data_IF_330531434130
#
_entry.id   IF_330531434130
#
_cell.length_a   1.000
_cell.length_b   1.000
_cell.length_c   1.000
_cell.angle_alpha   90.00
_cell.angle_beta   90.00
_cell.angle_gamma   90.00
#
_symmetry.space_group_name_H-M   'P 1'
#
loop_
_entity.id
_entity.type
_entity.pdbx_description
1 polymer ?
#
# COMPACT_ATOMS: atom_id res chain seq x y z
N UNK A 1 67.10 -20.77 -14.76
CA UNK A 1 67.10 -20.10 -15.72
C UNK A 1 65.72 -20.32 -16.17
N UNK A 2 63.90 -19.91 -15.89
CA UNK A 2 62.62 -20.72 -15.92
C UNK A 2 62.51 -21.82 -15.68
N UNK A 3 61.40 -21.90 -14.85
CA UNK A 3 60.32 -21.51 -15.41
C UNK A 3 59.59 -21.89 -13.10
N UNK A 4 58.72 -21.17 -12.39
CA UNK A 4 58.18 -21.27 -11.36
C UNK A 4 56.94 -20.79 -12.11
N UNK A 5 55.61 -21.66 -11.05
CA UNK A 5 54.22 -21.65 -10.83
C UNK A 5 53.24 -22.90 -11.73
N UNK A 6 53.10 -23.25 -10.47
CA UNK A 6 51.74 -24.18 -10.66
C UNK A 6 52.01 -25.40 -9.48
N UNK A 7 50.87 -24.92 -8.46
CA UNK A 7 50.86 -25.98 -7.39
C UNK A 7 50.51 -25.30 -6.54
N UNK A 8 49.84 -24.15 -6.28
CA UNK A 8 49.06 -23.72 -4.95
C UNK A 8 47.53 -23.30 -5.69
N UNK A 9 46.83 -23.96 -6.27
CA UNK A 9 45.43 -24.01 -6.58
C UNK A 9 44.43 -24.97 -6.45
N UNK A 10 44.51 -26.01 -5.16
CA UNK A 10 43.76 -27.06 -4.26
C UNK A 10 43.03 -26.44 -3.23
N UNK A 11 43.02 -25.17 -2.74
CA UNK A 11 42.60 -25.03 -1.15
C UNK A 11 41.56 -23.79 -1.16
N UNK A 12 40.78 -23.92 -2.06
CA UNK A 12 39.57 -22.93 -2.45
C UNK A 12 38.04 -23.44 -2.14
N UNK A 13 37.81 -24.18 -1.87
CA UNK A 13 36.71 -25.38 -2.05
C UNK A 13 35.58 -25.42 -1.13
N UNK A 14 35.93 -25.12 0.37
CA UNK A 14 35.04 -25.52 1.42
C UNK A 14 34.60 -23.93 2.19
N UNK A 15 34.78 -23.06 1.48
CA UNK A 15 33.86 -21.82 1.75
C UNK A 15 32.44 -22.42 2.08
N UNK A 16 31.81 -23.05 2.94
CA UNK A 16 30.33 -23.23 3.19
C UNK A 16 29.77 -21.80 3.31
N UNK A 17 29.20 -21.61 2.16
CA UNK A 17 27.55 -20.57 2.06
C UNK A 17 27.37 -21.06 3.29
N UNK A 18 27.10 -20.00 4.55
CA UNK A 18 25.86 -19.81 5.19
C UNK A 18 24.67 -19.37 4.90
N UNK A 19 24.12 -19.97 3.41
CA UNK A 19 22.81 -19.10 3.47
C UNK A 19 22.21 -19.24 4.73
N UNK A 20 21.86 -17.57 5.38
CA UNK A 20 20.98 -17.57 6.44
C UNK A 20 19.18 -17.50 6.15
N UNK A 21 18.72 -18.63 6.06
CA UNK A 21 17.81 -18.83 5.97
C UNK A 21 16.87 -18.83 4.27
N UNK A 22 16.69 -20.06 4.00
CA UNK A 22 16.04 -20.20 2.64
C UNK A 22 15.61 -21.73 2.61
N UNK A 23 15.24 -22.35 3.58
CA UNK A 23 14.67 -23.67 3.99
C UNK A 23 13.25 -23.51 2.97
N UNK A 24 13.06 -24.16 1.87
CA UNK A 24 11.66 -24.36 1.22
C UNK A 24 10.86 -25.56 2.48
N UNK A 25 9.61 -25.59 1.66
CA UNK A 25 8.57 -26.26 2.38
C UNK A 25 9.52 -28.08 2.37
N UNK A 26 9.09 -28.73 3.48
CA UNK A 26 9.91 -30.18 3.89
C UNK A 26 11.28 -29.60 3.81
N UNK A 27 11.49 -29.11 3.92
CA UNK A 27 13.04 -28.94 4.35
C UNK A 27 13.21 -28.81 6.40
N UNK A 28 14.37 -29.02 7.00
CA UNK A 28 15.17 -28.82 7.88
C UNK A 28 14.94 -27.93 8.71
N UNK A 29 14.42 -27.87 9.70
CA UNK A 29 14.71 -26.74 10.75
C UNK A 29 14.53 -26.64 12.24
N UNK A 30 15.13 -25.37 12.62
CA UNK A 30 14.50 -25.45 14.49
C UNK A 30 14.69 -24.23 14.81
N UNK A 31 13.43 -24.52 15.64
CA UNK A 31 13.65 -23.36 16.45
C UNK A 31 13.99 -22.81 17.38
N UNK A 32 15.13 -23.56 18.09
CA UNK A 32 16.32 -23.08 18.56
C UNK A 32 16.72 -22.01 18.06
N UNK A 33 16.92 -21.72 16.52
CA UNK A 33 17.46 -20.36 15.86
C UNK A 33 16.29 -19.32 15.40
N UNK A 34 15.29 -19.49 16.08
CA UNK A 34 14.25 -18.29 15.66
C UNK A 34 14.86 -17.50 16.84
N UNK A 35 14.47 -15.93 16.10
CA UNK A 35 15.08 -14.91 16.75
C UNK A 35 14.57 -13.52 15.93
N UNK A 36 15.09 -12.37 16.80
CA UNK A 36 14.92 -11.24 15.89
C UNK A 36 15.89 -10.49 15.52
N UNK A 37 16.17 -10.37 14.21
CA UNK A 37 17.50 -10.11 13.85
C UNK A 37 17.81 -8.40 14.29
N UNK A 38 19.12 -8.13 14.77
CA UNK A 38 19.58 -7.43 15.36
C UNK A 38 19.37 -5.84 15.06
N UNK A 39 18.87 -5.66 14.10
CA UNK A 39 19.34 -4.67 13.18
C UNK A 39 18.03 -3.74 13.06
N UNK A 40 17.46 -4.73 12.07
CA UNK A 40 15.78 -4.82 11.90
C UNK A 40 14.43 -5.19 13.03
N UNK A 41 14.55 -6.12 14.15
CA UNK A 41 13.78 -6.76 14.59
C UNK A 41 12.91 -7.50 14.05
N UNK A 42 13.60 -7.46 12.58
CA UNK A 42 12.28 -8.94 12.07
C UNK A 42 12.69 -9.97 12.53
N UNK A 43 11.07 -10.85 12.70
CA UNK A 43 11.99 -11.92 12.96
C UNK A 43 12.31 -12.95 11.51
N UNK A 44 13.32 -14.04 12.10
CA UNK A 44 14.06 -14.48 11.66
C UNK A 44 14.28 -15.94 11.71
N UNK A 45 13.90 -16.71 10.88
CA UNK A 45 13.78 -18.50 11.31
C UNK A 45 14.40 -19.17 9.78
N UNK A 46 14.92 -20.19 10.45
CA UNK A 46 15.32 -21.25 9.42
C UNK A 46 14.23 -21.67 7.61
N UNK A 47 13.03 -21.52 8.23
CA UNK A 47 12.51 -21.62 6.73
C UNK A 47 11.93 -19.94 6.10
N UNK A 48 11.40 -20.53 4.99
CA UNK A 48 11.37 -19.33 4.06
C UNK A 48 9.99 -18.81 4.28
N UNK A 49 10.08 -17.01 4.38
CA UNK A 49 8.90 -16.22 4.20
C UNK A 49 7.13 -17.36 4.28
N UNK A 50 6.89 -18.16 3.03
CA UNK A 50 5.95 -18.68 3.45
C UNK A 50 5.60 -20.15 4.09
N UNK A 51 6.66 -20.07 5.12
CA UNK A 51 6.89 -21.38 5.79
C UNK A 51 6.97 -21.43 7.24
N UNK A 52 7.30 -21.90 8.44
CA UNK A 52 7.18 -21.97 9.86
C UNK A 52 7.87 -23.30 10.55
N UNK A 53 8.36 -23.28 10.72
CA UNK A 53 9.38 -24.04 11.67
C UNK A 53 8.67 -25.17 12.61
N UNK A 54 7.90 -26.68 12.33
CA UNK A 54 7.52 -27.36 12.82
C UNK A 54 8.18 -27.76 14.20
N UNK A 55 8.66 -27.26 15.24
CA UNK A 55 9.79 -27.57 15.41
C UNK A 55 9.89 -28.99 16.70
N UNK A 56 8.77 -28.83 17.74
CA UNK A 56 7.99 -29.45 18.55
C UNK A 56 7.70 -31.26 17.84
N UNK A 57 7.10 -30.86 16.72
CA UNK A 57 6.96 -32.51 16.22
C UNK A 57 7.56 -33.12 15.19
N UNK A 58 8.37 -32.83 14.09
CA UNK A 58 9.33 -32.97 13.02
C UNK A 58 10.47 -32.24 13.25
N UNK A 59 10.36 -30.91 13.42
CA UNK A 59 11.94 -30.28 12.39
C UNK A 59 12.14 -29.71 11.14
N UNK A 60 10.41 -29.69 10.56
CA UNK A 60 10.64 -29.39 9.02
C UNK A 60 9.68 -28.02 8.94
N UNK A 61 9.91 -27.06 7.93
CA UNK A 61 9.13 -26.17 7.41
C UNK A 61 7.58 -26.59 6.43
N UNK A 62 7.26 -26.30 7.27
CA UNK A 62 5.21 -26.40 7.00
C UNK A 62 4.88 -25.03 6.54
N UNK A 63 3.84 -25.72 5.79
CA UNK A 63 3.13 -24.08 4.97
C UNK A 63 2.58 -22.89 6.13
N UNK A 64 2.91 -22.01 6.03
CA UNK A 64 1.77 -21.11 7.22
C UNK A 64 0.53 -21.24 6.96
N UNK A 65 -0.16 -21.77 7.83
CA UNK A 65 -1.51 -21.82 8.29
C UNK A 65 -2.59 -20.22 8.46
N UNK A 66 -1.78 -19.18 9.36
CA UNK A 66 -2.24 -18.13 8.86
C UNK A 66 -1.71 -16.79 8.82
N UNK A 67 -2.39 -15.39 8.10
CA UNK A 67 -1.33 -14.56 7.99
C UNK A 67 -1.83 -13.40 9.04
N UNK A 68 -1.28 -12.44 9.06
CA UNK A 68 -1.21 -10.95 9.44
C UNK A 68 -1.46 -9.86 8.41
N UNK A 69 -0.64 -9.90 8.16
CA UNK A 69 -1.15 -8.77 6.80
C UNK A 69 -1.80 -9.23 5.67
N UNK A 70 -2.53 -8.13 4.85
CA UNK A 70 -3.52 -8.88 4.06
C UNK A 70 -2.61 -8.90 2.53
N UNK A 71 -1.53 -8.43 2.85
CA UNK A 71 -0.72 -8.73 1.38
C UNK A 71 0.65 -9.22 1.98
N UNK A 72 0.62 -10.43 2.19
CA UNK A 72 1.57 -11.35 2.89
C UNK A 72 2.97 -11.38 1.54
N UNK A 73 4.29 -10.87 2.24
CA UNK A 73 5.33 -11.53 1.51
C UNK A 73 5.84 -12.88 0.63
N UNK A 74 6.10 -13.39 -0.01
CA UNK A 74 7.18 -14.33 -0.65
C UNK A 74 5.59 -15.35 -1.33
N UNK A 75 4.54 -14.74 -1.23
CA UNK A 75 3.31 -15.69 -2.24
C UNK A 75 3.19 -14.79 -3.73
N UNK A 76 3.47 -16.03 -4.79
CA UNK A 76 3.33 -15.45 -6.40
C UNK A 76 2.34 -15.98 -6.40
N UNK A 77 1.29 -15.54 -7.55
CA UNK A 77 0.46 -15.90 -8.27
C UNK A 77 0.74 -17.58 -8.80
N UNK A 78 0.37 -18.12 -8.85
CA UNK A 78 -0.77 -18.81 -8.42
C UNK A 78 -1.30 -19.24 -6.83
N UNK A 79 -0.26 -19.10 -5.94
CA UNK A 79 -0.13 -19.87 -4.64
C UNK A 79 -1.02 -18.55 -3.92
N UNK A 80 -2.11 -19.57 -3.30
CA UNK A 80 -2.88 -18.94 -2.26
C UNK A 80 -2.65 -18.47 -0.91
N UNK A 81 -2.64 -17.25 -0.49
CA UNK A 81 -1.70 -16.49 0.80
C UNK A 81 -3.06 -17.66 2.07
N UNK A 82 -2.73 -17.87 3.12
CA UNK A 82 -3.26 -18.42 4.45
C UNK A 82 -4.28 -17.29 4.74
N UNK A 83 -5.65 -17.37 5.06
CA UNK A 83 -6.26 -16.68 5.81
C UNK A 83 -5.78 -15.86 6.91
N UNK A 84 -6.75 -15.02 7.10
CA UNK A 84 -6.37 -13.85 8.15
C UNK A 84 -7.26 -14.63 9.71
N UNK A 85 -6.73 -14.68 10.65
CA UNK A 85 -7.49 -14.66 11.86
C UNK A 85 -8.96 -14.24 11.98
N UNK A 86 -9.57 -14.38 12.57
CA UNK A 86 -10.83 -14.11 12.95
C UNK A 86 -10.56 -12.86 14.09
N UNK A 87 -11.44 -11.54 14.15
CA UNK A 87 -11.60 -10.91 15.13
C UNK A 87 -11.29 -11.69 16.52
N UNK A 88 -10.46 -10.99 17.28
CA UNK A 88 -10.37 -11.60 18.84
C UNK A 88 -9.21 -12.80 18.80
N UNK A 89 -8.51 -12.69 17.65
CA UNK A 89 -7.47 -13.96 17.70
C UNK A 89 -6.35 -13.13 16.63
N UNK A 90 -4.88 -13.90 17.07
CA UNK A 90 -4.16 -13.27 16.05
C UNK A 90 -3.34 -14.36 15.69
N UNK A 91 -2.51 -14.24 14.47
CA UNK A 91 -1.42 -14.61 13.70
C UNK A 91 -0.28 -14.74 14.87
N UNK A 92 0.71 -15.55 15.14
CA UNK A 92 1.99 -15.12 16.11
C UNK A 92 2.92 -15.42 14.56
N UNK A 93 4.12 -14.19 14.81
CA UNK A 93 5.30 -14.20 14.17
C UNK A 93 5.47 -15.66 13.17
N UNK A 94 5.78 -16.38 13.65
CA UNK A 94 5.57 -17.97 12.92
C UNK A 94 5.18 -18.24 12.23
N UNK A 95 3.67 -17.87 12.42
CA UNK A 95 2.19 -18.46 11.33
C UNK A 95 2.30 -19.74 11.51
N UNK A 96 1.98 -20.39 12.65
CA UNK A 96 1.68 -21.24 13.00
C UNK A 96 0.09 -21.85 13.07
N UNK A 97 -0.44 -20.99 13.29
CA UNK A 97 -1.76 -20.75 13.32
C UNK A 97 -2.58 -19.77 14.07
N UNK A 98 -3.72 -19.56 14.03
CA UNK A 98 -4.40 -18.19 14.69
C UNK A 98 -4.41 -18.45 16.29
N UNK A 99 -4.38 -18.08 17.48
CA UNK A 99 -4.20 -18.35 18.54
C UNK A 99 -5.08 -16.97 18.98
N UNK A 100 -6.18 -17.14 20.31
CA UNK A 100 -6.85 -16.35 21.26
C UNK A 100 -6.42 -15.69 21.46
N UNK A 101 -6.09 -13.77 21.58
CA UNK A 101 -5.63 -12.75 22.06
C UNK A 101 -5.12 -13.61 23.79
N UNK A 102 -4.67 -12.97 23.90
CA UNK A 102 -3.47 -12.77 25.31
C UNK A 102 -3.79 -11.51 26.29
N UNK A 103 -4.45 -12.09 27.45
CA UNK A 103 -4.48 -10.91 28.67
C UNK A 103 -3.79 -10.27 29.01
N UNK A 104 -4.23 -9.21 29.48
CA UNK A 104 -2.95 -8.24 30.94
C UNK A 104 -2.27 -9.06 31.06
N UNK A 105 -0.81 -8.85 31.29
CA UNK A 105 0.48 -9.60 31.89
C UNK A 105 0.76 -10.89 31.31
N UNK A 106 -0.16 -11.39 30.21
CA UNK A 106 0.57 -12.50 29.28
C UNK A 106 1.49 -12.23 28.05
N UNK A 107 2.56 -12.81 27.77
CA UNK A 107 3.14 -12.55 26.98
C UNK A 107 3.16 -12.05 25.56
N UNK A 108 3.38 -11.20 24.79
CA UNK A 108 3.27 -11.00 23.24
C UNK A 108 4.61 -10.78 22.40
N UNK A 109 4.87 -11.17 21.29
CA UNK A 109 5.84 -10.21 20.57
C UNK A 109 6.35 -9.37 20.52
N UNK A 110 7.31 -8.45 20.27
CA UNK A 110 7.84 -7.49 20.24
C UNK A 110 6.99 -6.59 19.13
N UNK A 111 6.19 -5.37 19.29
CA UNK A 111 5.99 -4.84 18.56
C UNK A 111 4.61 -5.29 18.20
N UNK A 112 3.80 -6.24 18.68
CA UNK A 112 2.77 -7.03 18.39
C UNK A 112 1.56 -6.67 19.26
N UNK A 113 1.02 -5.53 19.18
CA UNK A 113 -0.08 -5.20 19.86
C UNK A 113 -1.18 -5.81 19.86
N UNK A 114 -1.59 -6.12 18.00
CA UNK A 114 -2.71 -7.04 18.29
C UNK A 114 -2.88 -8.56 19.00
N UNK A 115 -1.55 -9.06 19.61
CA UNK A 115 -1.67 -9.77 20.01
C UNK A 115 -2.77 -10.10 21.65
N UNK A 116 -2.68 -8.72 22.04
CA UNK A 116 -3.50 -8.05 23.75
C UNK A 116 -4.41 -8.23 23.04
N UNK A 117 -5.55 -8.76 24.09
CA UNK A 117 -6.86 -8.38 24.50
C UNK A 117 -6.87 -6.86 25.04
N UNK A 118 -8.42 -6.63 24.07
CA UNK A 118 -8.39 -5.27 24.53
C UNK A 118 -9.37 -4.79 25.46
N UNK A 119 -9.00 -3.63 26.52
CA UNK A 119 -9.94 -3.28 27.40
C UNK A 119 -11.40 -3.57 27.37
N UNK A 120 -12.41 -3.24 28.28
CA UNK A 120 -13.69 -3.01 28.18
C UNK A 120 -13.96 -1.97 27.42
N UNK A 121 -13.48 -0.80 28.06
CA UNK A 121 -13.42 0.57 27.56
C UNK A 121 -12.10 0.96 26.70
N UNK A 122 -11.93 0.03 25.87
CA UNK A 122 -10.83 0.44 24.56
C UNK A 122 -10.81 1.55 23.76
N UNK A 123 -11.96 2.55 23.70
CA UNK A 123 -12.59 3.33 22.57
C UNK A 123 -11.68 4.96 23.78
N UNK A 124 -12.04 4.60 24.84
CA UNK A 124 -11.28 5.64 25.76
C UNK A 124 -9.45 5.53 25.99
N UNK A 125 -8.99 4.71 25.25
CA UNK A 125 -7.45 4.33 25.22
C UNK A 125 -7.27 4.29 23.44
N UNK A 126 -7.55 4.18 22.95
CA UNK A 126 -7.39 3.49 21.42
C UNK A 126 -6.49 4.62 21.12
N UNK A 127 -5.29 4.28 20.34
CA UNK A 127 -4.79 5.44 19.36
C UNK A 127 -3.81 4.89 18.77
N UNK A 128 -3.54 5.67 17.68
CA UNK A 128 -2.75 4.79 16.56
C UNK A 128 -1.48 4.40 16.87
N UNK A 129 -1.12 4.45 18.32
CA UNK A 129 0.04 3.80 18.64
C UNK A 129 0.08 2.50 19.42
N UNK A 130 -1.28 2.01 19.60
CA UNK A 130 -1.70 0.63 20.22
C UNK A 130 -3.16 0.40 19.10
N UNK A 131 -3.24 -0.72 19.81
CA UNK A 131 -4.10 -1.98 19.20
C UNK A 131 -5.84 -1.99 20.28
N UNK A 132 -6.38 -1.26 19.83
CA UNK A 132 -7.48 -1.04 21.19
C UNK A 132 -7.15 -0.81 22.48
N UNK A 133 -6.39 0.21 22.58
CA UNK A 133 -5.85 0.64 23.97
C UNK A 133 -4.93 -0.53 24.77
N UNK A 134 -4.90 -1.80 23.95
CA UNK A 134 -3.98 -2.57 24.45
C UNK A 134 -2.34 -2.19 23.59
N UNK A 135 -1.27 -2.61 24.57
CA UNK A 135 -0.02 -2.19 23.80
C UNK A 135 0.89 -3.41 24.23
N UNK A 136 2.16 -4.06 23.85
CA UNK A 136 3.04 -5.01 24.24
C UNK A 136 4.29 -4.16 24.23
N UNK A 137 4.64 -4.20 25.65
CA UNK A 137 5.93 -3.56 26.12
C UNK A 137 6.86 -4.67 26.89
N UNK A 138 7.73 -4.33 26.46
CA UNK A 138 8.66 -5.84 26.90
C UNK A 138 8.33 -6.85 26.97
N UNK A 139 7.87 -7.30 25.82
CA UNK A 139 7.23 -8.60 25.77
C UNK A 139 5.54 -9.21 26.52
N UNK A 140 5.56 -8.21 27.47
CA UNK A 140 4.06 -8.61 28.36
C UNK A 140 2.89 -7.63 27.64
N UNK A 141 1.82 -8.21 27.30
CA UNK A 141 0.25 -7.42 27.36
C UNK A 141 0.32 -6.93 28.31
N UNK A 142 -0.55 -5.03 27.94
CA UNK A 142 -0.71 -4.29 29.35
C UNK A 142 -1.59 -3.34 28.39
N UNK A 143 -2.52 -2.21 29.17
CA UNK A 143 -3.25 -1.38 28.74
C UNK A 143 -2.66 -0.01 28.74
N UNK A 144 -2.56 0.96 27.72
CA UNK A 144 -2.18 1.98 27.43
C UNK A 144 -3.22 3.25 28.28
N UNK A 145 -2.92 2.86 29.66
CA UNK A 145 -4.13 3.47 30.54
C UNK A 145 -3.77 4.11 31.54
N UNK A 146 -2.32 4.65 31.76
CA UNK A 146 -1.45 5.61 32.62
C UNK A 146 -1.87 6.55 32.72
N UNK A 147 -2.22 7.77 33.95
CA UNK A 147 -2.88 8.37 33.64
C UNK A 147 -1.68 9.61 34.35
N UNK A 148 -1.56 10.75 33.85
CA UNK A 148 -1.05 11.90 34.49
C UNK A 148 0.10 11.97 35.87
N UNK A 149 1.27 12.08 36.11
CA UNK A 149 2.02 11.80 37.24
C UNK A 149 2.26 10.41 38.15
N UNK A 150 1.69 9.41 37.12
CA UNK A 150 1.75 8.22 37.49
C UNK A 150 3.15 7.26 36.85
N UNK A 151 4.12 6.25 36.90
CA UNK A 151 4.98 5.84 36.73
C UNK A 151 4.54 5.26 35.44
N UNK A 152 5.09 5.29 34.70
CA UNK A 152 5.02 4.72 33.07
C UNK A 152 6.24 3.54 32.76
N UNK A 153 5.74 2.65 31.47
CA UNK A 153 6.69 1.73 30.87
C UNK A 153 6.72 2.26 29.41
N UNK A 154 8.52 2.41 29.39
CA UNK A 154 8.92 2.46 28.61
C UNK A 154 9.50 1.67 27.57
N UNK A 155 8.80 0.96 26.21
CA UNK A 155 9.80 0.43 25.28
C UNK A 155 10.47 1.28 24.02
N UNK A 156 12.03 1.35 24.29
CA UNK A 156 12.93 1.92 23.08
C UNK A 156 13.66 1.09 22.18
N UNK A 157 13.10 1.17 21.31
CA UNK A 157 13.64 0.18 19.95
C UNK A 157 14.41 1.00 18.91
N UNK A 158 15.22 0.49 18.85
CA UNK A 158 16.38 1.17 17.70
C UNK A 158 16.37 -0.01 16.77
N UNK A 159 15.67 1.21 15.24
CA UNK A 159 15.78 0.03 14.25
C UNK A 159 16.63 0.57 13.30
N UNK A 160 17.98 -0.51 12.53
CA UNK A 160 18.52 -0.07 11.55
C UNK A 160 18.46 -0.52 10.09
N UNK A 161 18.29 0.20 8.56
CA UNK A 161 17.73 -0.10 7.59
C UNK A 161 18.88 0.87 7.21
N UNK A 162 18.91 0.12 5.89
CA UNK A 162 19.71 0.35 4.81
C UNK A 162 19.14 1.42 3.14
N UNK A 163 19.63 2.17 4.02
CA UNK A 163 18.86 3.32 2.73
C UNK A 163 19.31 2.80 1.14
N UNK A 164 18.40 3.77 0.74
CA UNK A 164 18.97 3.39 -1.01
C UNK A 164 20.15 3.65 -1.88
N UNK A 165 20.88 4.28 -1.18
CA UNK A 165 22.29 4.43 -1.69
C UNK A 165 23.56 3.71 -0.82
N UNK A 166 23.04 2.76 -0.18
CA UNK A 166 23.50 1.80 0.63
C UNK A 166 24.06 2.54 1.93
N UNK A 167 23.89 3.46 2.66
CA UNK A 167 23.56 4.54 3.82
C UNK A 167 22.88 3.97 4.80
N UNK A 168 23.42 3.43 6.48
CA UNK A 168 22.45 2.79 6.94
C UNK A 168 21.99 4.38 7.95
N UNK A 169 20.81 4.05 8.32
CA UNK A 169 19.92 5.04 8.78
C UNK A 169 19.33 4.17 9.89
N UNK A 170 19.57 4.96 11.16
CA UNK A 170 18.69 4.60 12.37
C UNK A 170 17.43 5.08 12.65
N UNK A 171 16.35 4.41 13.13
CA UNK A 171 15.16 4.93 13.76
C UNK A 171 14.86 4.28 15.16
N UNK A 172 14.58 5.18 16.06
CA UNK A 172 14.53 5.14 17.45
C UNK A 172 13.04 5.28 17.23
N UNK A 173 12.12 4.38 17.95
CA UNK A 173 11.05 4.57 17.78
C UNK A 173 10.79 3.79 20.11
N UNK A 174 9.97 4.87 20.54
CA UNK A 174 9.93 4.72 21.91
C UNK A 174 8.46 4.58 21.81
N UNK A 175 7.84 3.60 22.56
CA UNK A 175 6.40 3.83 22.77
C UNK A 175 6.35 3.49 24.55
N UNK A 176 5.42 3.63 24.81
CA UNK A 176 4.63 3.66 26.58
C UNK A 176 3.51 3.48 26.28
N UNK A 177 3.00 3.33 28.06
CA UNK A 177 1.76 2.85 28.50
C UNK A 177 0.53 4.43 28.80
N UNK A 178 0.92 5.21 28.73
CA UNK A 178 0.30 6.80 28.96
C UNK A 178 -0.73 6.83 27.83
N UNK A 179 -1.34 7.12 28.82
CA UNK A 179 -3.00 8.06 27.92
C UNK A 179 -2.69 8.46 26.94
N UNK A 180 -2.52 8.30 25.38
CA UNK A 180 -2.12 8.81 24.41
C UNK A 180 -3.46 9.57 23.52
N UNK A 181 -3.50 10.21 23.09
CA UNK A 181 -2.32 11.35 22.53
C UNK A 181 -1.92 12.53 24.02
N UNK A 182 -2.95 12.30 24.58
CA UNK A 182 -2.19 13.70 25.79
C UNK A 182 -1.66 13.59 26.67
N UNK A 183 -0.83 12.41 26.84
CA UNK A 183 0.25 12.39 27.57
C UNK A 183 1.02 10.83 27.07
N UNK A 184 2.00 11.34 27.58
CA UNK A 184 3.52 10.60 27.04
C UNK A 184 4.57 10.45 28.11
N UNK A 185 5.29 8.89 27.95
CA UNK A 185 6.30 8.89 29.25
C UNK A 185 7.68 9.79 29.29
N UNK A 186 7.87 10.57 30.40
CA UNK A 186 9.18 11.14 30.71
C UNK A 186 10.42 10.37 30.55
N UNK A 187 11.16 10.11 29.67
CA UNK A 187 12.09 9.33 29.63
C UNK A 187 13.25 9.26 30.90
N UNK A 188 13.36 10.40 31.50
CA UNK A 188 14.09 11.14 32.68
C UNK A 188 13.29 10.77 34.03
N UNK A 189 11.82 11.36 33.93
CA UNK A 189 10.98 11.17 35.37
C UNK A 189 10.60 10.00 35.50
N UNK A 190 10.61 9.12 34.35
CA UNK A 190 9.87 7.88 33.95
C UNK A 190 7.88 7.90 34.66
N UNK A 191 7.62 9.10 34.43
CA UNK A 191 6.16 9.28 34.67
C UNK A 191 5.51 10.00 33.39
N UNK A 192 4.34 9.90 32.92
CA UNK A 192 3.15 10.20 32.65
C UNK A 192 3.23 11.73 32.81
N UNK A 193 3.56 12.60 31.22
CA UNK A 193 3.34 14.02 31.16
C UNK A 193 2.46 14.18 30.43
N UNK A 194 2.25 16.11 30.58
CA UNK A 194 1.58 16.16 29.23
C UNK A 194 2.05 16.43 28.14
N UNK A 195 1.71 15.62 27.35
CA UNK A 195 1.63 16.15 25.64
C UNK A 195 2.01 17.22 25.11
N UNK A 196 2.40 17.95 24.17
CA UNK A 196 3.25 19.03 23.44
C UNK A 196 1.66 19.48 22.70
N UNK A 197 1.33 20.93 22.47
CA UNK A 197 0.55 21.20 21.48
C UNK A 197 1.66 21.39 20.14
N UNK A 198 1.41 21.83 18.87
CA UNK A 198 1.37 21.92 17.64
C UNK A 198 2.44 23.55 18.04
N UNK A 199 3.70 23.73 17.36
CA UNK A 199 4.46 25.39 17.84
C UNK A 199 5.60 24.86 19.33
N UNK A 200 4.83 24.08 20.13
CA UNK A 200 5.78 23.60 21.45
C UNK A 200 7.11 23.05 21.23
N UNK A 201 8.16 23.81 22.16
CA UNK A 201 9.23 23.26 22.07
C UNK A 201 9.54 21.96 22.24
N UNK A 202 9.85 21.23 22.16
CA UNK A 202 10.15 19.71 22.23
C UNK A 202 11.90 19.27 22.12
N UNK A 203 12.23 17.93 22.18
CA UNK A 203 13.21 17.22 22.41
C UNK A 203 13.10 16.09 21.51
N UNK A 204 12.12 15.47 21.65
CA UNK A 204 11.78 13.98 21.20
C UNK A 204 10.21 13.88 20.71
N UNK A 205 10.30 13.15 19.67
CA UNK A 205 8.97 12.96 18.56
C UNK A 205 7.79 12.36 19.45
N UNK A 206 7.89 12.27 21.09
CA UNK A 206 6.96 11.66 21.90
C UNK A 206 6.16 12.86 22.65
N UNK A 207 6.92 13.80 22.80
CA UNK A 207 6.50 15.07 23.43
C UNK A 207 5.37 15.62 23.20
N UNK A 208 5.26 15.50 21.77
CA UNK A 208 3.98 16.08 20.80
C UNK A 208 3.00 15.09 20.90
N UNK A 209 1.49 15.79 20.77
CA UNK A 209 0.45 15.23 20.65
C UNK A 209 0.79 14.73 19.13
N UNK A 210 1.14 15.21 18.24
CA UNK A 210 1.27 14.52 16.92
C UNK A 210 2.12 13.69 16.64
N UNK A 211 2.82 13.29 17.85
CA UNK A 211 4.25 12.35 17.69
C UNK A 211 5.62 12.61 17.09
N UNK A 212 5.59 14.09 16.80
CA UNK A 212 6.45 14.24 15.77
C UNK A 212 7.39 15.51 15.95
N UNK A 213 8.71 15.53 16.22
CA UNK A 213 9.44 16.99 16.86
C UNK A 213 10.01 17.08 15.64
N UNK A 214 10.44 18.47 14.81
CA UNK A 214 11.06 18.66 14.08
C UNK A 214 11.82 20.29 14.46
N UNK A 215 13.13 19.51 14.39
CA UNK A 215 14.16 20.87 14.85
C UNK A 215 13.54 21.69 16.16
N UNK A 216 13.28 20.72 17.22
CA UNK A 216 12.89 21.22 18.22
C UNK A 216 11.50 21.89 18.16
N UNK A 217 10.67 21.71 17.37
CA UNK A 217 9.24 22.21 17.57
C UNK A 217 8.60 20.98 17.25
N UNK A 218 7.37 21.28 17.90
CA UNK A 218 6.06 20.45 17.31
C UNK A 218 5.30 20.49 16.24
N UNK A 219 5.84 19.58 15.24
CA UNK A 219 5.04 19.90 13.77
C UNK A 219 4.33 18.99 13.54
N UNK A 220 2.97 18.91 12.02
CA UNK A 220 2.21 18.25 11.85
C UNK A 220 3.29 16.90 11.13
N UNK A 221 3.07 15.69 11.16
CA UNK A 221 3.93 15.08 10.54
C UNK A 221 3.98 14.47 8.61
N UNK A 222 4.89 14.47 8.60
CA UNK A 222 5.10 14.70 6.59
C UNK A 222 3.88 13.76 6.15
N UNK A 223 3.61 12.78 6.90
CA UNK A 223 2.46 11.71 6.26
C UNK A 223 0.81 12.12 6.62
N UNK A 224 0.92 13.22 7.16
CA UNK A 224 -0.35 13.92 7.14
C UNK A 224 -0.99 14.31 5.69
N UNK A 225 -2.67 13.73 5.48
CA UNK A 225 -2.76 13.75 4.38
C UNK A 225 -3.23 14.67 3.47
N UNK A 226 -2.62 15.70 2.62
CA UNK A 226 -2.37 16.79 1.94
C UNK A 226 -3.72 17.57 1.80
N UNK A 227 -3.91 18.42 2.57
CA UNK A 227 -5.65 19.15 3.13
C UNK A 227 -5.04 20.12 1.72
N UNK A 228 -5.55 19.82 0.93
CA UNK A 228 -5.52 20.65 -0.27
C UNK A 228 -6.40 22.08 0.10
N UNK A 229 -5.83 23.23 -0.35
CA UNK A 229 -6.78 24.28 0.36
C UNK A 229 -8.35 24.54 -0.55
N UNK A 230 -9.59 24.99 -0.21
CA UNK A 230 -10.63 24.82 -0.80
C UNK A 230 -10.56 25.56 -2.53
N UNK A 231 -9.37 26.36 -2.43
CA UNK A 231 -9.72 27.16 -3.40
C UNK A 231 -9.15 26.36 -4.69
N UNK A 232 -8.22 25.62 -4.36
CA UNK A 232 -7.47 24.38 -5.82
C UNK A 232 -8.63 23.96 -6.02
N UNK A 233 -9.74 23.62 -5.24
CA UNK A 233 -11.12 22.55 -5.36
C UNK A 233 -11.78 23.28 -6.63
N UNK A 234 -11.43 24.79 -6.34
CA UNK A 234 -12.54 25.48 -7.18
C UNK A 234 -12.21 25.60 -8.28
N UNK A 235 -10.71 25.91 -8.52
CA UNK A 235 -10.37 25.86 -10.09
C UNK A 235 -10.20 24.29 -10.45
N UNK A 236 -10.28 23.64 -10.12
CA UNK A 236 -9.88 21.81 -10.82
C UNK A 236 -10.96 22.13 -11.23
N UNK A 237 -11.91 21.75 -10.33
CA UNK A 237 -13.84 22.33 -10.78
C UNK A 237 -14.03 22.42 -11.96
N UNK A 238 -13.56 24.22 -11.96
CA UNK A 238 -13.89 24.95 -13.14
C UNK A 238 -12.88 24.59 -14.32
N UNK A 239 -12.22 24.24 -14.43
CA UNK A 239 -11.14 23.31 -15.56
C UNK A 239 -11.86 22.62 -16.34
N UNK A 240 -12.01 21.44 -15.23
CA UNK A 240 -13.11 20.25 -15.55
C UNK A 240 -14.68 20.65 -16.15
N UNK A 241 -15.27 21.40 -15.27
CA UNK A 241 -16.45 22.41 -16.26
C UNK A 241 -16.06 22.64 -17.73
N UNK A 242 -14.80 23.63 -17.56
CA UNK A 242 -14.68 24.25 -18.83
C UNK A 242 -13.98 23.40 -20.04
N UNK A 243 -13.71 22.42 -19.75
CA UNK A 243 -13.32 21.21 -20.61
C UNK A 243 -14.34 20.60 -21.42
N UNK A 244 -15.32 20.20 -20.45
CA UNK A 244 -16.59 19.39 -21.00
C UNK A 244 -17.51 20.40 -21.60
N UNK A 245 -17.29 21.82 -21.02
CA UNK A 245 -18.01 22.74 -22.53
C UNK A 245 -17.60 22.98 -23.74
N UNK A 246 -15.93 22.99 -23.82
CA UNK A 246 -15.47 23.67 -25.17
C UNK A 246 -15.54 21.88 -25.99
N UNK A 247 -15.37 21.16 -25.26
CA UNK A 247 -15.37 19.68 -25.62
C UNK A 247 -16.75 19.72 -26.79
N UNK A 248 -17.89 19.30 -25.80
CA UNK A 248 -19.22 19.56 -26.25
C UNK A 248 -19.65 20.78 -27.31
N UNK A 249 -18.98 22.15 -27.45
CA UNK A 249 -19.34 23.04 -28.36
C UNK A 249 -18.25 22.35 -29.10
N UNK A 250 -17.04 21.85 -29.76
CA UNK A 250 -16.16 21.38 -30.91
C UNK A 250 -16.92 20.65 -31.39
N UNK A 251 -17.52 19.38 -30.68
CA UNK A 251 -18.39 18.56 -31.14
C UNK A 251 -19.61 18.90 -31.84
N UNK A 252 -20.29 19.73 -31.36
CA UNK A 252 -21.48 20.50 -31.67
C UNK A 252 -21.53 21.45 -33.44
N UNK A 253 -20.31 21.81 -32.96
CA UNK A 253 -19.72 22.59 -34.40
C UNK A 253 -19.60 21.86 -35.72
N UNK A 254 -18.42 20.85 -35.65
CA UNK A 254 -17.82 19.25 -35.96
C UNK A 254 -19.65 18.36 -36.50
N UNK A 255 -20.06 18.40 -35.86
CA UNK A 255 -21.17 17.78 -36.24
C UNK A 255 -22.18 18.67 -37.23
N UNK A 256 -22.43 19.98 -36.68
CA UNK A 256 -22.80 20.84 -37.91
C UNK A 256 -22.20 20.75 -39.26
N UNK A 257 -20.69 21.12 -39.16
CA UNK A 257 -20.50 21.26 -40.17
C UNK A 257 -20.46 19.72 -41.16
N UNK A 258 -20.27 18.76 -40.81
CA UNK A 258 -20.64 17.04 -41.30
C UNK A 258 -22.08 17.50 -41.98
N UNK A 259 -22.82 17.87 -41.56
CA UNK A 259 -24.15 17.79 -41.88
C UNK A 259 -24.79 18.70 -42.83
N UNK A 260 -23.87 20.03 -42.71
CA UNK A 260 -23.62 21.07 -43.78
C UNK A 260 -23.26 20.30 -44.99
N UNK A 261 -22.50 19.80 -45.26
CA UNK A 261 -21.49 18.98 -46.25
C UNK A 261 -22.10 17.78 -47.00
N UNK A 262 -22.93 16.71 -46.42
CA UNK A 262 -23.89 15.88 -46.51
C UNK A 262 -25.13 16.76 -47.36
N UNK A 263 -25.35 17.44 -46.24
CA UNK A 263 -26.92 18.84 -47.36
C UNK A 263 -26.65 18.95 -48.75
N UNK A 264 -24.86 19.46 -48.99
CA UNK A 264 -24.50 19.90 -50.13
C UNK A 264 -24.85 18.63 -51.32
N UNK A 265 -23.49 17.37 -50.72
CA UNK A 265 -23.34 16.51 -51.34
C UNK A 265 -24.95 15.75 -52.15
N UNK A 266 -25.97 15.73 -51.35
CA UNK A 266 -27.31 15.29 -51.42
C UNK A 266 -27.92 16.33 -52.23
N UNK A 267 -27.85 17.51 -52.37
CA UNK A 267 -28.39 18.79 -53.56
C UNK A 267 -28.19 17.84 -55.02
N UNK A 268 -26.18 18.04 -54.50
CA UNK A 268 -25.71 17.85 -56.21
C UNK A 268 -26.21 16.31 -56.82
N UNK A 269 -26.28 15.37 -55.76
CA UNK A 269 -27.17 13.98 -56.56
C UNK A 269 -28.55 14.22 -56.73
N UNK A 270 -29.54 14.88 -56.10
CA UNK A 270 -30.63 15.02 -56.60
C UNK A 270 -30.35 16.10 -57.82
N UNK A 271 -29.46 16.65 -58.04
CA UNK A 271 -29.42 17.58 -58.96
C UNK A 271 -29.26 16.97 -60.72
N UNK A 272 -27.86 16.21 -60.26
CA UNK A 272 -27.78 14.96 -61.45
C UNK A 272 -28.83 14.17 -61.80
N UNK A 273 -29.54 13.86 -60.53
CA UNK A 273 -30.59 12.64 -61.23
C UNK A 273 -31.82 13.39 -62.10
N UNK A 274 -32.27 14.66 -61.84
CA UNK A 274 -33.28 15.88 -62.62
C UNK A 274 -32.68 16.03 -63.43
N UNK A 275 -31.56 16.05 -64.18
CA UNK A 275 -31.08 16.60 -65.10
C UNK A 275 -30.66 15.23 -65.98
N UNK A 276 -30.41 13.86 -65.76
CA UNK A 276 -30.64 12.90 -66.43
C UNK A 276 -32.21 12.25 -66.75
N UNK A 277 -33.00 12.54 -65.43
CA UNK A 277 -34.25 12.32 -65.96
C UNK A 277 -34.94 13.24 -67.22
N UNK A 278 -34.72 14.75 -67.38
CA UNK A 278 -34.83 15.56 -68.06
C UNK A 278 -34.49 14.98 -69.33
N UNK A 279 -32.89 14.91 -69.76
CA UNK A 279 -32.60 13.98 -71.02
C UNK A 279 -33.36 13.15 -71.50
N UNK A 280 -33.58 11.48 -70.33
CA UNK A 280 -34.26 10.80 -71.10
C UNK A 280 -35.82 11.31 -71.60
N UNK A 281 -36.57 12.44 -70.98
CA UNK A 281 -37.53 12.65 -71.60
C UNK A 281 -37.86 13.36 -72.63
N UNK A 282 -36.36 14.24 -73.37
CA UNK A 282 -36.12 14.77 -74.11
C UNK A 282 -35.56 14.17 -75.39
N UNK A 283 -35.06 12.75 -74.92
CA UNK A 283 -35.03 11.95 -76.21
C UNK A 283 -35.69 11.50 -76.64
N UNK A 284 -36.78 10.98 -75.49
CA UNK A 284 -38.04 9.96 -75.43
C UNK A 284 -39.35 11.06 -76.51
N UNK A 285 -39.39 12.10 -76.25
CA UNK A 285 -40.03 13.26 -76.94
C UNK A 285 -39.53 13.55 -78.34
N UNK A 286 -38.18 13.63 -78.33
CA UNK A 286 -38.00 14.05 -79.80
C UNK A 286 -38.14 12.35 -80.52
N UNK A 287 -37.84 11.36 -80.48
CA UNK A 287 -38.07 9.74 -80.91
C UNK A 287 -39.28 9.77 -81.23
N UNK A 288 -40.34 10.52 -80.25
CA UNK A 288 -41.94 10.33 -80.60
C UNK A 288 -42.23 11.21 -81.72
N UNK A 289 -41.72 12.46 -81.52
CA UNK A 289 -41.82 12.93 -82.51
C UNK A 289 -41.40 13.11 -84.51
N UNK A 290 -40.40 12.18 -84.05
CA UNK A 290 -40.05 11.44 -85.68
C UNK A 290 -40.49 9.98 -86.10
N UNK A 291 -41.54 9.72 -85.20
CA UNK A 291 -42.04 7.85 -85.23
C UNK A 291 -43.33 8.77 -86.41
N UNK A 292 -43.71 9.94 -85.13
CA UNK A 292 -45.57 10.48 -86.10
C UNK A 292 -44.85 11.11 -87.58
N UNK A 293 -43.81 11.37 -87.85
CA UNK A 293 -43.45 12.17 -89.06
C UNK A 293 -43.08 10.74 -89.93
N UNK A 294 -42.94 9.60 -89.38
CA UNK A 294 -42.68 8.68 -90.35
C UNK A 294 -43.84 7.81 -90.76
N UNK A 295 -44.94 7.71 -89.62
CA UNK A 295 -46.22 7.43 -90.01
C UNK A 295 -46.95 7.92 -90.95
N UNK A 296 -46.95 9.36 -91.57
CA UNK A 296 -47.79 10.25 -92.49
C UNK A 296 -46.70 10.46 -93.56
N UNK A 297 -45.86 9.71 -93.83
CA UNK A 297 -44.97 9.82 -94.90
C UNK A 297 -45.28 8.79 -95.94
N UNK A 298 -46.23 7.62 -95.61
CA UNK A 298 -47.18 6.50 -96.19
C UNK A 298 -48.39 6.52 -96.50
#
# INVERSE_FOLDING_TARGET
MLEIFFGNLALLLLVRRCDAGSTGLGGVCSTSRDHLDSSTHKFVSDCSDVAYCSGTENGTCLARTCRRDEFPFGYSTPDAPPPLCLPGSFCPDEGNGCRTQVNPGGACQMNRDEQCARAVNWQDFSSPENFYGSICLHSICMYANATIGTPCIIDNTTYTDVGLNGQLYTTVVIRDNCHSPDLYCGQDSLLCEQSKSLGSPCQIDQECEERNCVVGICAVPPETPLRVAPWQYAVTAMCILGAMVATCLMLTLLHKRHRLLRYRELREYYMEQLRLRRSIIELHSAAATTTIFDTKQK
#
